data_IF_640155199215
#
_entry.id   IF_640155199215
#
_cell.length_a   1.000
_cell.length_b   1.000
_cell.length_c   1.000
_cell.angle_alpha   90.00
_cell.angle_beta   90.00
_cell.angle_gamma   90.00
#
_symmetry.space_group_name_H-M   'P 1'
#
loop_
_entity.id
_entity.type
_entity.pdbx_description
1 polymer ?
#
# COMPACT_ATOMS: atom_id res chain seq x y z
N UNK A 1 3.47 10.46 26.89
CA UNK A 1 1.77 10.36 26.85
C UNK A 1 1.54 11.10 25.55
N UNK A 2 1.38 9.81 24.69
CA UNK A 2 1.19 9.98 23.17
C UNK A 2 0.46 11.69 22.47
N UNK A 3 0.62 12.71 22.25
CA UNK A 3 -0.05 13.85 21.20
C UNK A 3 -0.98 13.18 20.39
N UNK A 4 -2.20 14.11 20.44
CA UNK A 4 -3.08 13.36 19.42
C UNK A 4 -2.70 14.04 18.13
N UNK A 5 -1.83 14.38 17.89
CA UNK A 5 -1.25 15.60 16.61
C UNK A 5 -0.29 13.79 15.67
N UNK A 6 -0.36 12.82 16.10
CA UNK A 6 0.51 11.84 15.31
C UNK A 6 -0.42 11.05 14.78
N UNK A 7 -1.91 11.27 14.64
CA UNK A 7 -2.74 10.37 14.44
C UNK A 7 -3.32 10.71 12.21
N UNK A 8 -2.50 11.66 12.30
CA UNK A 8 -2.96 12.41 10.68
C UNK A 8 -2.57 11.71 9.75
N UNK A 9 -1.27 10.74 9.90
CA UNK A 9 -0.62 9.95 8.51
C UNK A 9 -1.13 8.58 8.48
N UNK A 10 -1.68 8.69 7.11
CA UNK A 10 -2.57 7.46 7.02
C UNK A 10 -1.77 6.74 6.01
N UNK A 11 -1.57 5.10 5.59
CA UNK A 11 -0.68 4.79 4.32
C UNK A 11 -2.25 3.51 3.91
N UNK A 12 -2.32 3.68 2.09
CA UNK A 12 -3.16 3.41 1.54
C UNK A 12 -2.27 2.22 0.69
N UNK A 13 -2.28 1.22 0.74
CA UNK A 13 -2.32 0.19 -0.08
C UNK A 13 -2.83 -0.33 -1.08
N UNK A 14 -2.39 -0.61 -2.36
CA UNK A 14 -2.97 -1.85 -3.61
C UNK A 14 -2.22 -2.26 -3.54
N UNK A 15 -2.52 -3.91 -3.36
CA UNK A 15 -1.94 -4.88 -4.21
C UNK A 15 -2.57 -5.77 -5.47
N UNK A 16 -2.55 -5.21 -6.44
CA UNK A 16 -2.74 -5.81 -7.54
C UNK A 16 -2.11 -6.79 -8.48
N UNK A 17 -2.45 -7.82 -8.94
CA UNK A 17 -1.25 -9.26 -9.83
C UNK A 17 -0.35 -8.73 -10.38
N UNK A 18 0.05 -7.21 -11.00
CA UNK A 18 0.76 -6.63 -11.39
C UNK A 18 1.52 -5.47 -11.05
N UNK A 19 1.47 -5.12 -10.01
CA UNK A 19 2.00 -3.39 -9.72
C UNK A 19 0.98 -3.53 -7.80
N UNK A 20 2.31 -3.34 -6.85
CA UNK A 20 2.06 -2.98 -5.36
C UNK A 20 2.10 -1.04 -5.66
N UNK A 21 1.27 -0.80 -5.15
CA UNK A 21 0.91 0.35 -4.90
C UNK A 21 0.85 1.05 -3.26
N UNK A 22 1.65 2.19 -2.93
CA UNK A 22 1.60 2.74 -1.37
C UNK A 22 1.26 4.17 -1.45
N UNK A 23 0.60 4.57 -0.91
CA UNK A 23 0.72 6.43 -0.69
C UNK A 23 0.22 6.22 1.21
N UNK A 24 1.30 7.65 1.07
CA UNK A 24 1.34 7.87 2.49
C UNK A 24 0.26 9.58 2.45
N UNK A 25 -0.55 9.55 3.15
CA UNK A 25 -0.91 10.89 3.14
C UNK A 25 -0.92 11.76 4.51
N UNK A 26 -1.12 12.81 4.73
CA UNK A 26 -1.74 13.42 6.26
C UNK A 26 -2.95 13.87 5.84
N UNK A 27 -3.80 13.60 6.75
CA UNK A 27 -4.71 14.08 7.13
C UNK A 27 -4.61 15.83 7.22
N UNK A 28 -4.79 17.03 7.04
CA UNK A 28 -4.75 18.06 7.92
C UNK A 28 -5.56 18.93 7.60
N UNK A 29 -6.80 19.60 8.03
CA UNK A 29 -7.81 20.66 7.79
C UNK A 29 -9.17 20.42 7.69
N UNK A 30 -9.48 18.71 7.31
CA UNK A 30 -9.87 17.65 6.49
C UNK A 30 -9.61 17.52 5.14
N UNK A 31 -8.50 17.82 4.84
CA UNK A 31 -7.73 17.68 3.53
C UNK A 31 -6.70 16.67 3.47
N UNK A 32 -6.79 15.54 2.49
CA UNK A 32 -5.70 14.47 2.41
C UNK A 32 -4.30 15.58 1.91
N UNK A 33 -3.13 15.61 2.44
CA UNK A 33 -1.96 15.83 1.66
C UNK A 33 -1.19 14.96 1.14
N UNK A 34 -0.98 14.14 0.26
CA UNK A 34 0.10 13.21 -0.28
C UNK A 34 1.62 13.69 0.34
N UNK A 35 2.06 12.91 1.40
CA UNK A 35 3.59 13.03 1.70
C UNK A 35 4.56 12.24 0.58
N UNK A 36 4.23 10.54 0.27
CA UNK A 36 4.96 9.92 -0.30
C UNK A 36 3.99 9.08 -1.23
N UNK A 37 4.91 8.42 -2.23
CA UNK A 37 4.25 7.16 -3.37
C UNK A 37 4.73 6.21 -3.46
N UNK A 38 4.74 5.12 -3.38
CA UNK A 38 5.69 3.92 -3.97
C UNK A 38 4.84 3.44 -4.84
N UNK A 39 5.55 2.75 -6.13
CA UNK A 39 4.92 1.86 -7.04
C UNK A 39 5.97 0.89 -7.30
N UNK A 40 5.63 -0.48 -7.20
CA UNK A 40 6.72 -1.51 -8.10
C UNK A 40 6.12 -2.55 -8.51
N UNK A 41 6.48 -2.47 -9.59
CA UNK A 41 5.79 -4.00 -10.62
C UNK A 41 6.31 -5.00 -10.07
N UNK A 42 5.46 -5.89 -9.78
CA UNK A 42 5.01 -7.43 -9.26
C UNK A 42 4.29 -8.45 -10.66
N UNK A 43 4.68 -9.34 -10.30
CA UNK A 43 3.91 -10.48 -11.13
C UNK A 43 3.26 -11.67 -10.21
N UNK A 44 2.56 -11.21 -9.41
CA UNK A 44 1.65 -12.51 -8.64
C UNK A 44 1.01 -13.57 -9.85
N UNK A 45 0.38 -12.75 -10.24
CA UNK A 45 -0.42 -14.15 -11.04
C UNK A 45 0.97 -15.16 -11.68
N UNK A 46 1.62 -14.84 -11.95
CA UNK A 46 2.70 -16.06 -12.59
C UNK A 46 2.91 -16.64 -11.46
N UNK A 47 3.07 -16.52 -10.47
CA UNK A 47 3.35 -17.04 -9.29
C UNK A 47 2.07 -18.28 -8.62
N UNK A 48 0.67 -17.64 -9.21
CA UNK A 48 -0.36 -18.26 -8.77
C UNK A 48 -1.03 -19.76 -9.59
N UNK A 49 -0.62 -21.22 -8.37
CA UNK A 49 -1.18 -22.27 -9.02
C UNK A 49 -2.60 -22.53 -9.31
N UNK A 50 -3.11 -23.94 -9.74
CA UNK A 50 -4.18 -24.05 -10.24
C UNK A 50 -4.97 -23.85 -8.99
N UNK A 51 -4.67 -23.75 -7.58
CA UNK A 51 -5.48 -24.01 -6.51
C UNK A 51 -5.50 -22.49 -5.97
N UNK A 52 -5.39 -21.58 -6.60
CA UNK A 52 -4.72 -19.90 -6.51
C UNK A 52 -4.47 -19.52 -5.31
N UNK A 53 -2.99 -20.52 -4.91
CA UNK A 53 -1.96 -20.36 -4.10
C UNK A 53 -0.85 -19.26 -4.52
N UNK A 54 0.21 -18.79 -4.24
CA UNK A 54 0.89 -18.13 -4.34
C UNK A 54 2.31 -18.68 -4.24
N UNK A 55 3.09 -19.02 -5.03
CA UNK A 55 4.59 -19.32 -4.70
C UNK A 55 5.33 -18.77 -3.75
N UNK A 56 6.45 -19.14 -3.02
CA UNK A 56 7.04 -18.20 -1.89
C UNK A 56 7.70 -17.10 -2.43
N UNK A 57 8.44 -17.51 -3.55
CA UNK A 57 8.94 -16.48 -4.35
C UNK A 57 8.42 -15.28 -5.12
N UNK A 58 6.63 -15.15 -4.90
CA UNK A 58 5.78 -14.57 -5.82
C UNK A 58 5.34 -13.05 -4.61
#
# INVERSE_FOLDING_TARGET
METPEDYDVLAAVDLGSNSFHMIIARLRDGHFQIMDRLREMVQLRAGLNKQNVLSEEA
#
